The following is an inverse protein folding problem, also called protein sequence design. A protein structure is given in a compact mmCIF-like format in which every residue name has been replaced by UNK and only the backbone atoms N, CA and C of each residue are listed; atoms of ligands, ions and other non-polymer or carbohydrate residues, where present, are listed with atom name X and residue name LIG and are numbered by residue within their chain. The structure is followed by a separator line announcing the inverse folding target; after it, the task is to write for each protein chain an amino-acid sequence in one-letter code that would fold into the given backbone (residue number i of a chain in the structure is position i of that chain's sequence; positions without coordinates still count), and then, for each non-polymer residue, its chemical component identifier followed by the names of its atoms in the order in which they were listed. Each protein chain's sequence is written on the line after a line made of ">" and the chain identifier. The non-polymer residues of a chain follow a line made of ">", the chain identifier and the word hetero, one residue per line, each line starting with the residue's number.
data_IF_476198832408
#
_entry.id   IF_476198832408
#
_cell.length_a   1.000
_cell.length_b   1.000
_cell.length_c   1.000
_cell.angle_alpha   90.00
_cell.angle_beta   90.00
_cell.angle_gamma   90.00
#
_symmetry.space_group_name_H-M   'P 1'
#
loop_
_entity.id
_entity.type
_entity.pdbx_description
1 polymer ?
#
# COMPACT_ATOMS: atom_id res chain seq x y z
N UNK A 1 -27.54 -11.80 21.28
CA UNK A 1 -26.21 -12.77 20.85
C UNK A 1 -26.07 -12.23 19.22
N UNK A 2 -24.93 -11.26 19.85
CA UNK A 2 -24.46 -10.93 18.52
C UNK A 2 -23.21 -11.96 17.42
N UNK A 3 -23.89 -12.20 16.55
CA UNK A 3 -22.91 -13.07 15.58
C UNK A 3 -21.70 -12.65 15.42
N UNK A 4 -20.72 -13.63 15.59
CA UNK A 4 -19.13 -13.38 15.70
C UNK A 4 -19.19 -13.27 14.42
N UNK A 5 -19.53 -13.49 13.59
CA UNK A 5 -19.48 -13.08 11.84
C UNK A 5 -19.36 -12.24 11.48
N UNK A 6 -20.49 -11.51 11.84
CA UNK A 6 -20.58 -10.09 11.63
C UNK A 6 -19.68 -8.90 12.45
N UNK A 7 -18.99 -9.31 13.24
CA UNK A 7 -18.06 -8.62 13.93
C UNK A 7 -16.78 -8.83 13.04
N UNK A 8 -16.30 -9.97 12.96
CA UNK A 8 -15.38 -10.07 12.35
C UNK A 8 -15.68 -9.95 10.41
N UNK A 9 -16.91 -9.70 9.90
CA UNK A 9 -16.91 -8.61 8.60
C UNK A 9 -17.01 -7.47 8.88
N UNK A 10 -17.18 -6.67 10.01
CA UNK A 10 -16.79 -5.39 10.15
C UNK A 10 -15.14 -5.12 10.36
N UNK A 11 -14.86 -6.48 11.08
CA UNK A 11 -13.01 -5.79 11.17
C UNK A 11 -12.61 -5.92 9.83
N UNK A 12 -13.07 -6.88 8.95
CA UNK A 12 -12.34 -6.92 7.38
C UNK A 12 -12.92 -5.88 6.69
N UNK A 13 -14.07 -5.02 6.48
CA UNK A 13 -14.66 -3.89 5.66
C UNK A 13 -13.36 -2.23 6.47
N UNK A 14 -13.43 -2.31 8.04
CA UNK A 14 -12.54 -1.04 7.90
C UNK A 14 -10.60 -1.02 8.24
N UNK A 15 -10.29 -2.32 7.54
CA UNK A 15 -9.01 -2.14 7.04
C UNK A 15 -8.49 -1.90 5.84
N UNK A 16 -9.59 -1.07 4.98
CA UNK A 16 -9.31 -0.48 3.81
C UNK A 16 -7.64 0.04 4.22
N UNK A 17 -6.48 -0.70 3.43
CA UNK A 17 -5.09 0.35 3.61
C UNK A 17 -5.63 1.60 2.57
N UNK A 18 -4.99 2.73 3.39
CA UNK A 18 -4.75 4.06 2.90
C UNK A 18 -3.15 4.24 2.70
N UNK A 19 -3.08 4.76 1.18
CA UNK A 19 -1.70 5.29 1.48
C UNK A 19 -1.61 6.35 2.59
N UNK A 20 -0.02 5.97 2.72
CA UNK A 20 0.69 6.91 4.05
C UNK A 20 1.29 7.82 3.03
N UNK A 21 0.78 9.25 3.94
CA UNK A 21 0.90 10.51 3.78
C UNK A 21 2.17 10.94 3.92
N UNK A 22 3.17 12.08 3.26
CA UNK A 22 4.31 13.11 3.19
C UNK A 22 5.21 12.83 4.65
N UNK A 23 3.78 13.23 5.52
CA UNK A 23 4.31 14.00 7.06
C UNK A 23 3.72 12.74 8.09
N UNK A 24 3.42 11.30 7.59
CA UNK A 24 3.40 9.96 8.81
C UNK A 24 4.73 9.74 8.13
N UNK A 25 4.91 9.70 6.92
CA UNK A 25 6.21 8.86 6.77
C UNK A 25 7.37 9.63 7.35
N UNK A 26 7.31 11.52 7.37
CA UNK A 26 8.64 11.61 7.81
C UNK A 26 8.87 11.13 9.40
N UNK A 27 7.49 11.18 10.03
CA UNK A 27 7.29 11.39 11.73
C UNK A 27 7.47 9.65 11.77
N UNK A 28 7.54 8.83 11.44
CA UNK A 28 8.17 7.69 11.71
C UNK A 28 9.09 7.16 12.38
N UNK A 29 9.05 6.88 13.38
CA UNK A 29 9.88 5.94 13.90
C UNK A 29 11.11 5.62 13.13
N UNK A 30 12.60 5.82 13.21
CA UNK A 30 13.78 5.44 12.40
C UNK A 30 13.96 3.57 12.48
N UNK A 31 13.45 3.29 13.37
CA UNK A 31 13.01 1.77 13.47
C UNK A 31 12.34 1.09 12.64
N UNK A 32 11.03 2.33 11.77
CA UNK A 32 9.57 1.33 11.40
C UNK A 32 10.35 1.73 10.06
N UNK A 33 10.35 0.52 9.09
CA UNK A 33 9.34 0.53 8.05
C UNK A 33 8.50 0.77 7.54
N UNK A 34 8.24 1.51 6.70
CA UNK A 34 7.14 2.02 5.80
C UNK A 34 6.84 2.13 4.75
N UNK A 35 6.40 0.87 3.74
CA UNK A 35 6.16 1.14 2.48
C UNK A 35 4.83 1.80 2.10
N UNK A 36 4.91 3.21 1.25
CA UNK A 36 3.69 4.02 0.94
C UNK A 36 3.18 2.77 -0.42
N UNK A 37 3.39 2.50 -0.90
CA UNK A 37 2.28 1.49 -1.82
C UNK A 37 2.38 0.18 -1.41
N UNK A 38 1.93 -0.19 -0.07
CA UNK A 38 2.01 -1.44 1.11
C UNK A 38 0.40 -1.83 -0.09
N UNK A 39 -0.22 -1.09 -0.79
CA UNK A 39 -1.63 -1.52 -1.01
C UNK A 39 -1.93 -2.52 -2.58
N UNK A 40 -1.19 -1.89 -3.42
CA UNK A 40 -0.25 -1.50 -4.81
C UNK A 40 0.40 -3.25 -4.64
N UNK A 41 1.34 -3.26 -3.88
CA UNK A 41 2.17 -4.31 -2.85
C UNK A 41 1.22 -5.78 -2.80
N UNK A 42 0.60 -5.49 -1.42
CA UNK A 42 -0.41 -6.60 -1.07
C UNK A 42 -1.39 -7.27 -2.29
N UNK A 43 -1.72 -6.41 -3.33
CA UNK A 43 -2.32 -6.67 -4.36
C UNK A 43 -1.85 -7.79 -5.58
N UNK A 44 -0.54 -7.44 -5.45
CA UNK A 44 0.24 -8.11 -6.73
C UNK A 44 0.82 -9.36 -5.84
N UNK A 45 0.71 -9.34 -4.42
CA UNK A 45 1.02 -10.77 -3.79
C UNK A 45 -0.15 -11.97 -3.89
N UNK A 46 -0.93 -11.30 -3.50
CA UNK A 46 -2.17 -12.02 -3.84
C UNK A 46 -2.97 -12.67 -5.40
N UNK A 47 -2.49 -12.09 -6.28
CA UNK A 47 -2.46 -12.19 -7.48
C UNK A 47 -1.37 -13.39 -7.65
N UNK A 48 -0.21 -13.36 -7.24
CA UNK A 48 1.04 -14.05 -7.65
C UNK A 48 0.46 -15.46 -6.65
N UNK A 49 -0.06 -15.42 -5.37
CA UNK A 49 -0.89 -16.81 -4.54
C UNK A 49 -1.73 -17.16 -5.43
N UNK A 50 -2.92 -16.74 -6.14
CA UNK A 50 -4.12 -17.59 -6.36
C UNK A 50 -3.47 -18.35 -7.63
N UNK A 51 -2.09 -17.37 -8.79
CA UNK A 51 -1.73 -17.89 -9.62
C UNK A 51 -0.63 -18.75 -10.02
N UNK A 52 -0.54 -19.44 -8.76
CA UNK A 52 0.98 -20.33 -9.03
C UNK A 52 2.21 -19.58 -8.79
N UNK A 53 2.29 -18.03 -8.45
CA UNK A 53 3.60 -17.35 -8.75
C UNK A 53 3.61 -17.40 -10.53
N UNK A 54 2.78 -17.61 -11.09
CA UNK A 54 3.05 -16.96 -12.77
C UNK A 54 2.61 -15.65 -12.78
N UNK A 55 3.97 -14.79 -13.07
CA UNK A 55 4.17 -13.37 -12.97
C UNK A 55 3.26 -13.17 -14.53
N UNK A 56 3.19 -13.82 -15.90
CA UNK A 56 2.55 -13.28 -16.50
C UNK A 56 1.02 -13.02 -16.50
N UNK A 57 0.06 -13.74 -15.54
CA UNK A 57 -0.91 -13.35 -15.26
C UNK A 57 -1.44 -12.45 -14.49
N UNK A 58 0.05 -11.30 -14.09
CA UNK A 58 -0.23 -10.50 -12.70
C UNK A 58 0.69 -8.84 -13.21
N UNK A 59 0.64 -9.21 -14.37
CA UNK A 59 0.94 -8.01 -15.26
C UNK A 59 0.77 -6.77 -14.86
N UNK A 60 -0.86 -5.90 -14.21
CA UNK A 60 -1.30 -5.04 -14.39
C UNK A 60 -1.26 -4.61 -13.15
N UNK A 61 -0.87 -5.49 -11.95
CA UNK A 61 -0.81 -5.41 -10.53
C UNK A 61 0.80 -4.84 -10.72
N UNK A 62 1.66 -5.38 -11.09
CA UNK A 62 2.91 -4.49 -11.25
C UNK A 62 3.19 -3.56 -11.74
N UNK A 63 2.02 -2.98 -12.30
CA UNK A 63 2.26 -2.03 -13.68
C UNK A 63 1.62 -0.61 -12.14
N UNK A 64 0.50 -1.14 -11.59
CA UNK A 64 0.28 -0.28 -10.45
C UNK A 64 1.34 0.28 -9.16
N UNK A 65 1.74 -0.89 -8.92
CA UNK A 65 3.12 -1.30 -8.23
C UNK A 65 3.85 -0.06 -8.30
N UNK A 66 4.50 -0.11 -9.67
CA UNK A 66 5.39 0.95 -9.93
C UNK A 66 5.24 2.19 -10.68
N UNK A 67 3.56 2.40 -10.50
CA UNK A 67 3.28 3.75 -10.82
C UNK A 67 3.08 4.18 -9.80
N UNK A 68 2.58 3.77 -8.73
CA UNK A 68 2.42 3.77 -6.74
C UNK A 68 3.92 4.50 -6.42
N UNK A 69 5.08 4.09 -7.02
CA UNK A 69 6.37 3.82 -6.35
C UNK A 69 7.04 5.27 -7.53
N UNK A 70 6.57 5.45 -8.46
CA UNK A 70 7.00 6.87 -9.26
C UNK A 70 5.87 8.04 -9.01
N UNK A 71 4.94 7.80 -8.53
CA UNK A 71 4.23 9.15 -8.08
C UNK A 71 4.68 9.31 -6.69
N UNK A 72 5.00 8.48 -5.72
CA UNK A 72 5.22 8.81 -4.07
C UNK A 72 6.76 9.54 -4.44
N UNK A 73 7.75 8.91 -5.19
CA UNK A 73 9.26 9.71 -5.27
C UNK A 73 8.82 10.50 -6.13
N UNK A 74 7.87 10.87 -6.60
CA UNK A 74 7.77 13.02 -7.41
C UNK A 74 7.11 13.57 -6.41
N UNK A 75 6.25 12.76 -5.96
CA UNK A 75 5.49 13.72 -4.76
C UNK A 75 6.86 14.18 -3.83
N UNK A 76 7.54 13.24 -3.34
CA UNK A 76 8.46 13.23 -2.32
C UNK A 76 9.90 14.36 -3.13
N UNK A 77 10.47 14.37 -4.75
CA UNK A 77 10.64 15.62 -4.97
C UNK A 77 10.26 16.40 -4.67
N UNK A 78 8.72 17.21 -4.92
CA UNK A 78 8.31 18.18 -5.59
C UNK A 78 8.02 18.87 -3.86
N UNK A 79 7.93 17.99 -2.65
CA UNK A 79 7.50 18.44 -1.18
C UNK A 79 9.03 19.17 -0.99
N UNK A 80 10.32 18.38 -1.28
CA UNK A 80 12.07 18.64 -0.84
C UNK A 80 12.15 20.33 -1.86
N UNK A 81 11.67 20.59 -3.19
CA UNK A 81 12.15 21.40 -3.83
C UNK A 81 10.92 22.22 -2.97
N UNK A 82 10.00 22.84 -2.39
CA UNK A 82 8.88 23.38 -1.80
C UNK A 82 9.63 23.84 -0.53
N UNK A 83 10.38 22.98 0.18
CA UNK A 83 10.50 23.05 1.39
C UNK A 83 9.68 22.72 2.69
N UNK A 84 8.92 21.92 2.12
CA UNK A 84 7.98 21.15 2.57
C UNK A 84 9.09 19.38 3.87
N UNK A 85 9.80 19.53 3.70
CA UNK A 85 10.29 17.96 4.02
C UNK A 85 11.51 18.18 4.26
#
# INVERSE_FOLDING_TARGET
>A
MSDTTDEIRRESLEKEPRRVTLKEFQNKKSSKFVDPCAIEAKASFKCLDDNNYDKTMCSDYFIAYRECKQMWIAERRRARRNGEL
#
